data_IF_585624097081
#
_entry.id   IF_585624097081
#
_cell.length_a   1.000
_cell.length_b   1.000
_cell.length_c   1.000
_cell.angle_alpha   90.00
_cell.angle_beta   90.00
_cell.angle_gamma   90.00
#
_symmetry.space_group_name_H-M   'P 1'
#
loop_
_entity.id
_entity.type
_entity.pdbx_description
1 polymer ?
#
# COMPACT_ATOMS: atom_id res chain seq x y z
N UNK A 1 -30.38 13.37 -8.54
CA UNK A 1 -28.76 13.31 -8.00
C UNK A 1 -27.98 13.94 -9.60
N UNK A 2 -26.99 14.69 -9.49
CA UNK A 2 -25.73 15.39 -10.64
C UNK A 2 -25.18 13.94 -10.13
N UNK A 3 -23.91 14.02 -11.75
CA UNK A 3 -23.64 12.94 -11.46
C UNK A 3 -22.15 12.70 -10.48
N UNK A 4 -21.76 14.36 -10.18
CA UNK A 4 -21.04 14.91 -9.30
C UNK A 4 -21.28 14.79 -7.49
N UNK A 5 -22.19 14.61 -7.40
CA UNK A 5 -23.26 14.30 -5.87
C UNK A 5 -23.35 12.57 -5.66
N UNK A 6 -23.08 11.99 -6.74
CA UNK A 6 -23.24 10.15 -6.58
C UNK A 6 -22.38 9.99 -5.26
N UNK A 7 -23.13 9.35 -4.50
CA UNK A 7 -22.31 8.69 -3.18
C UNK A 7 -20.85 8.09 -3.33
N UNK A 8 -20.64 7.67 -4.55
CA UNK A 8 -19.12 7.17 -4.88
C UNK A 8 -17.88 8.47 -4.56
N UNK A 9 -18.37 9.59 -5.19
CA UNK A 9 -17.42 10.81 -5.25
C UNK A 9 -17.42 11.84 -3.72
N UNK A 10 -18.38 11.16 -2.87
CA UNK A 10 -18.55 11.97 -1.74
C UNK A 10 -16.84 11.76 -0.69
N UNK A 11 -16.52 11.09 -1.13
CA UNK A 11 -14.99 11.11 -0.07
C UNK A 11 -14.04 10.28 -0.73
N UNK A 12 -12.89 10.34 -0.58
CA UNK A 12 -11.58 9.96 -1.56
C UNK A 12 -11.52 8.01 -1.31
N UNK A 13 -11.82 7.35 -0.03
CA UNK A 13 -11.48 5.97 -0.07
C UNK A 13 -12.73 5.50 -0.62
N UNK A 14 -13.91 6.01 -1.47
CA UNK A 14 -15.01 5.29 -2.09
C UNK A 14 -14.51 4.88 -3.25
N UNK A 15 -14.05 6.10 -4.48
CA UNK A 15 -13.51 5.86 -5.46
C UNK A 15 -12.45 4.83 -5.61
N UNK A 16 -11.20 5.29 -4.88
CA UNK A 16 -9.98 4.36 -5.31
C UNK A 16 -10.40 2.83 -4.33
N UNK A 17 -10.84 2.98 -2.86
CA UNK A 17 -10.88 1.47 -2.56
C UNK A 17 -11.68 0.79 -3.50
N UNK A 18 -12.74 0.97 -4.51
CA UNK A 18 -13.22 0.05 -5.32
C UNK A 18 -12.46 -0.11 -6.41
N UNK A 19 -11.41 1.14 -6.90
CA UNK A 19 -10.21 0.73 -7.97
C UNK A 19 -9.62 -0.28 -7.53
N UNK A 20 -8.85 -0.29 -6.06
CA UNK A 20 -8.05 -0.95 -6.00
C UNK A 20 -8.57 -2.53 -5.68
N UNK A 21 -9.91 -2.66 -4.94
CA UNK A 21 -10.57 -3.96 -5.47
C UNK A 21 -10.44 -4.52 -6.85
N UNK A 22 -10.97 -4.17 -7.92
CA UNK A 22 -10.63 -4.08 -8.88
C UNK A 22 -9.36 -4.72 -9.71
N UNK A 23 -8.19 -3.87 -9.04
CA UNK A 23 -7.07 -3.77 -9.61
C UNK A 23 -6.42 -4.68 -8.77
N UNK A 24 -6.65 -5.09 -7.68
CA UNK A 24 -6.15 -6.15 -7.10
C UNK A 24 -6.36 -7.79 -7.67
N UNK A 25 -7.95 -7.64 -7.44
CA UNK A 25 -8.53 -8.96 -8.97
C UNK A 25 -7.64 -9.22 -9.55
N UNK A 26 -8.01 -8.27 -10.57
CA UNK A 26 -7.65 -8.46 -11.80
C UNK A 26 -5.51 -8.47 -12.39
N UNK A 27 -4.84 -7.33 -11.47
CA UNK A 27 -3.13 -6.85 -11.77
C UNK A 27 -2.72 -8.22 -11.22
N UNK A 28 -2.39 -8.89 -10.29
CA UNK A 28 -1.40 -10.23 -10.07
C UNK A 28 -1.85 -11.33 -11.13
N UNK A 29 -3.11 -11.63 -11.52
CA UNK A 29 -3.41 -12.44 -12.52
C UNK A 29 -3.06 -12.31 -13.66
N UNK A 30 -3.17 -10.96 -14.31
CA UNK A 30 -2.81 -10.57 -15.47
C UNK A 30 -1.24 -10.58 -15.82
N UNK A 31 -0.67 -10.23 -14.44
CA UNK A 31 0.69 -10.68 -14.05
C UNK A 31 1.37 -12.14 -14.27
N UNK A 32 0.71 -12.81 -13.91
CA UNK A 32 0.96 -13.94 -13.63
C UNK A 32 1.35 -14.98 -15.10
N UNK A 33 -0.23 -14.70 -16.06
CA UNK A 33 -0.51 -14.64 -17.21
C UNK A 33 1.01 -14.17 -18.52
N UNK A 34 1.20 -13.50 -18.04
CA UNK A 34 2.12 -12.72 -18.77
C UNK A 34 3.81 -13.39 -18.68
N UNK A 35 3.85 -13.61 -17.16
CA UNK A 35 5.05 -13.84 -16.89
C UNK A 35 5.36 -15.65 -17.15
N UNK A 36 4.19 -16.23 -17.36
CA UNK A 36 4.37 -17.84 -18.07
C UNK A 36 4.44 -17.79 -19.23
N UNK A 37 3.88 -16.63 -19.53
CA UNK A 37 4.19 -16.96 -21.59
C UNK A 37 2.78 -16.94 -21.74
N UNK A 38 1.84 -17.21 -20.91
CA UNK A 38 0.07 -17.67 -21.17
C UNK A 38 -0.44 -16.33 -22.14
N UNK A 39 0.60 -15.47 -21.85
CA UNK A 39 -0.15 -14.36 -22.85
C UNK A 39 0.88 -13.37 -23.25
N UNK A 40 1.23 -12.97 -24.57
CA UNK A 40 2.19 -11.98 -25.09
C UNK A 40 1.90 -10.56 -24.56
N UNK A 41 3.17 -9.73 -23.79
CA UNK A 41 3.41 -8.61 -23.12
C UNK A 41 2.85 -7.81 -24.70
N UNK A 42 1.48 -6.58 -24.09
CA UNK A 42 1.70 -5.76 -25.13
C UNK A 42 3.25 -4.86 -25.77
N UNK A 43 3.21 -4.68 -27.03
CA UNK A 43 4.22 -3.60 -27.16
C UNK A 43 4.23 -2.22 -26.03
N UNK A 44 5.76 -2.19 -25.63
CA UNK A 44 6.12 -1.65 -24.64
C UNK A 44 7.49 -1.23 -24.33
N UNK A 45 8.03 0.15 -24.37
CA UNK A 45 9.09 0.37 -24.40
C UNK A 45 9.72 -0.29 -22.25
N UNK A 46 8.71 -0.85 -21.41
CA UNK A 46 8.83 -1.20 -20.65
C UNK A 46 8.91 -2.83 -20.69
N UNK A 47 9.98 -3.43 -19.83
CA UNK A 47 10.37 -4.55 -19.16
C UNK A 47 8.85 -5.04 -18.66
N UNK A 48 8.74 -6.48 -18.63
CA UNK A 48 7.80 -7.25 -18.38
C UNK A 48 7.78 -7.02 -16.40
N UNK A 49 8.66 -7.00 -15.90
CA UNK A 49 8.91 -6.54 -14.51
C UNK A 49 8.65 -5.36 -14.09
N UNK A 50 9.05 -4.13 -15.17
CA UNK A 50 8.55 -3.04 -14.57
C UNK A 50 7.73 -2.47 -14.81
N UNK A 51 6.41 -2.85 -15.73
CA UNK A 51 5.14 -2.83 -15.75
C UNK A 51 4.81 -3.57 -14.16
N UNK A 52 4.90 -4.53 -14.20
CA UNK A 52 4.39 -5.34 -12.84
C UNK A 52 4.68 -4.59 -11.43
N UNK A 53 5.86 -4.04 -11.62
CA UNK A 53 5.83 -3.57 -10.25
C UNK A 53 5.03 -2.07 -10.46
N UNK A 54 5.15 -1.71 -11.84
CA UNK A 54 4.49 0.13 -11.80
C UNK A 54 2.67 -0.54 -11.43
N UNK A 55 2.44 -1.24 -11.79
CA UNK A 55 0.64 -1.56 -11.92
C UNK A 55 0.63 -2.04 -9.95
N UNK A 56 1.54 -2.88 -9.07
CA UNK A 56 1.29 -2.87 -7.88
C UNK A 56 1.34 -2.06 -7.22
N UNK A 57 2.72 -0.87 -7.56
CA UNK A 57 2.63 -0.03 -6.62
C UNK A 57 1.91 1.52 -7.25
N UNK A 58 1.96 1.96 -8.01
CA UNK A 58 1.35 3.21 -8.85
C UNK A 58 -0.17 2.67 -8.97
N UNK A 59 -0.53 1.41 -9.57
CA UNK A 59 -2.25 1.02 -9.81
C UNK A 59 -3.15 0.70 -8.79
N UNK A 60 -2.34 -0.02 -8.45
CA UNK A 60 -3.10 -0.89 -6.89
C UNK A 60 -2.65 0.15 -5.75
N UNK A 61 -1.84 -0.13 -5.35
CA UNK A 61 -0.87 0.62 -4.30
C UNK A 61 -1.01 2.05 -3.77
N UNK A 62 -1.71 2.97 -4.41
CA UNK A 62 -1.85 4.34 -4.73
C UNK A 62 -3.44 4.14 -5.07
N UNK A 63 -3.76 4.02 -5.53
CA UNK A 63 -5.43 3.38 -5.16
C UNK A 63 -5.70 3.23 -3.61
N UNK A 64 -5.37 2.51 -2.97
CA UNK A 64 -4.64 2.06 -1.54
C UNK A 64 -4.69 3.24 -0.49
N UNK A 65 -3.59 3.66 -0.78
CA UNK A 65 -2.72 4.74 -0.27
C UNK A 65 -3.39 6.56 -0.10
N UNK A 66 -3.62 6.92 -1.67
CA UNK A 66 -4.44 7.98 -2.16
C UNK A 66 -5.62 8.21 -1.72
N UNK A 67 -6.87 6.57 -1.75
CA UNK A 67 -8.11 6.28 -1.01
C UNK A 67 -7.80 7.09 0.25
N UNK A 68 -6.77 6.38 1.16
CA UNK A 68 -6.83 6.70 2.83
C UNK A 68 -6.00 7.77 3.21
N UNK A 69 -5.37 8.25 2.51
CA UNK A 69 -4.73 9.98 2.55
C UNK A 69 -6.06 10.64 2.27
N UNK A 70 -6.46 11.13 1.33
CA UNK A 70 -7.50 11.91 0.60
C UNK A 70 -8.62 11.90 1.78
N UNK A 71 -8.93 10.94 2.66
CA UNK A 71 -10.27 10.45 3.57
C UNK A 71 -9.68 10.70 4.87
N UNK A 72 -7.89 10.83 4.98
CA UNK A 72 -7.51 10.84 6.83
C UNK A 72 -7.22 12.43 6.82
N UNK A 73 -6.50 12.77 5.76
CA UNK A 73 -5.59 14.37 5.84
C UNK A 73 -7.29 15.18 6.39
N UNK A 74 -7.88 14.98 6.04
CA UNK A 74 -9.32 15.94 5.97
C UNK A 74 -9.77 16.00 7.51
N UNK A 75 -9.10 14.44 8.32
CA UNK A 75 -9.87 14.40 9.77
C UNK A 75 -8.32 15.11 10.40
N UNK A 76 -7.12 14.55 10.35
CA UNK A 76 -6.37 15.63 10.78
C UNK A 76 -6.19 16.72 10.82
N UNK A 77 -6.60 17.50 9.82
CA UNK A 77 -6.18 18.98 9.65
C UNK A 77 -7.64 20.02 9.86
N UNK A 78 -9.00 19.07 10.45
CA UNK A 78 -9.90 19.96 10.59
C UNK A 78 -10.80 19.81 8.90
N UNK A 79 -10.72 19.96 8.15
CA UNK A 79 -11.48 20.57 7.04
C UNK A 79 -12.49 19.20 6.16
N UNK A 80 -13.30 19.71 5.35
CA UNK A 80 -14.35 18.69 4.42
C UNK A 80 -13.53 18.10 3.89
N UNK A 81 -12.60 18.32 3.47
CA UNK A 81 -11.74 17.13 2.58
C UNK A 81 -12.47 17.42 1.10
N UNK A 82 -12.01 16.64 0.09
CA UNK A 82 -12.30 16.58 -1.86
C UNK A 82 -13.71 15.60 -1.63
N UNK A 83 -14.13 16.65 -2.51
CA UNK A 83 -15.56 15.57 -3.04
C UNK A 83 -16.00 15.85 -4.02
N UNK A 84 -16.77 15.45 -4.92
CA UNK A 84 -17.20 15.69 -6.24
C UNK A 84 -16.29 15.80 -7.60
N UNK A 85 -16.34 16.59 -8.29
CA UNK A 85 -15.17 17.03 -9.60
C UNK A 85 -14.20 16.21 -9.77
N UNK A 86 -13.44 16.99 -8.67
CA UNK A 86 -12.02 16.68 -8.35
C UNK A 86 -11.39 15.10 -8.05
N UNK A 87 -12.31 13.59 -7.77
CA UNK A 87 -12.62 13.01 -7.14
C UNK A 87 -12.46 12.00 -8.53
N UNK A 88 -13.97 12.68 -9.66
CA UNK A 88 -13.83 12.21 -10.86
C UNK A 88 -12.86 12.60 -11.64
N UNK A 89 -12.36 13.54 -11.51
CA UNK A 89 -10.81 13.80 -12.87
C UNK A 89 -9.86 12.74 -11.89
N UNK A 90 -9.70 12.54 -10.73
CA UNK A 90 -8.68 11.49 -10.14
C UNK A 90 -8.76 10.32 -10.31
N UNK A 91 -9.93 9.58 -10.40
CA UNK A 91 -10.17 8.43 -10.89
C UNK A 91 -10.57 8.05 -12.59
N UNK A 92 -10.85 9.18 -13.42
CA UNK A 92 -10.54 9.20 -14.78
C UNK A 92 -8.48 9.51 -14.72
N UNK A 93 -8.03 10.10 -14.52
CA UNK A 93 -6.53 10.13 -14.56
C UNK A 93 -5.99 8.72 -14.29
N UNK A 94 -6.49 8.32 -13.19
CA UNK A 94 -5.83 6.66 -12.52
C UNK A 94 -6.44 5.91 -13.71
N UNK A 95 -7.35 5.50 -14.77
CA UNK A 95 -7.64 4.77 -15.56
C UNK A 95 -6.83 5.28 -17.01
N UNK A 96 -7.01 6.30 -17.09
CA UNK A 96 -5.95 6.79 -17.89
C UNK A 96 -4.38 6.12 -17.94
N UNK A 97 -4.29 6.70 -17.03
CA UNK A 97 -2.89 6.32 -16.72
C UNK A 97 -2.71 4.43 -16.67
N UNK A 98 -3.85 3.66 -16.53
CA UNK A 98 -3.92 1.72 -16.95
C UNK A 98 -3.94 1.84 -17.99
N UNK A 99 -4.13 2.62 -19.04
CA UNK A 99 -4.88 2.66 -20.47
C UNK A 99 -2.69 3.07 -21.07
N UNK A 100 -2.73 3.99 -20.60
CA UNK A 100 -1.23 4.35 -21.15
C UNK A 100 -0.06 3.58 -21.16
N UNK A 101 -0.08 2.70 -19.59
CA UNK A 101 0.30 1.88 -19.41
C UNK A 101 0.90 0.43 -20.51
N UNK A 102 -0.55 0.62 -20.42
CA UNK A 102 -1.11 -0.81 -21.48
C UNK A 102 -0.56 -0.82 -22.86
N UNK A 103 -1.12 0.99 -23.35
CA UNK A 103 -0.25 1.41 -24.68
C UNK A 103 0.61 1.48 -25.17
N UNK A 104 1.82 1.86 -24.15
CA UNK A 104 2.94 2.14 -23.79
C UNK A 104 4.04 2.29 -25.17
N UNK A 105 4.24 1.23 -25.73
CA UNK A 105 4.52 1.39 -27.16
C UNK A 105 4.27 2.20 -28.65
N UNK A 106 2.58 2.55 -28.44
CA UNK A 106 1.96 3.41 -29.19
C UNK A 106 1.81 4.69 -28.72
N UNK A 107 2.22 5.13 -27.59
CA UNK A 107 2.44 6.61 -27.23
C UNK A 107 3.68 7.61 -27.74
N UNK A 108 3.36 8.47 -27.76
CA UNK A 108 4.39 9.56 -27.88
C UNK A 108 5.06 9.99 -26.78
N UNK A 109 6.21 10.01 -26.58
CA UNK A 109 6.95 9.98 -25.10
C UNK A 109 5.97 10.91 -24.17
N UNK A 110 6.59 12.24 -24.73
CA UNK A 110 5.46 13.15 -23.60
C UNK A 110 4.72 12.80 -23.45
N UNK A 111 3.30 12.48 -24.42
CA UNK A 111 1.90 11.79 -23.85
C UNK A 111 2.28 10.78 -22.55
N UNK A 112 2.70 10.01 -22.76
CA UNK A 112 3.22 8.73 -21.87
C UNK A 112 3.76 9.31 -21.05
N UNK A 113 4.53 10.18 -20.52
CA UNK A 113 5.18 11.10 -19.21
C UNK A 113 3.78 12.00 -18.80
N UNK A 114 3.45 12.58 -20.08
CA UNK A 114 1.80 13.31 -18.78
C UNK A 114 0.95 12.14 -18.63
N UNK A 115 0.13 11.42 -19.46
CA UNK A 115 -0.58 10.47 -19.05
C UNK A 115 -0.26 10.14 -18.11
N UNK A 116 1.24 9.39 -17.51
CA UNK A 116 1.86 8.59 -16.28
C UNK A 116 2.17 9.72 -15.52
N UNK A 117 2.00 10.86 -15.07
CA UNK A 117 2.43 11.50 -13.79
C UNK A 117 1.00 12.24 -13.92
N UNK A 118 -0.23 12.43 -14.23
CA UNK A 118 -2.00 13.02 -14.03
C UNK A 118 -2.20 12.62 -12.90
N UNK A 119 -2.39 11.19 -12.69
CA UNK A 119 -3.19 10.61 -11.36
C UNK A 119 -2.30 10.85 -10.01
N UNK A 120 -0.99 10.23 -10.09
CA UNK A 120 0.08 11.01 -8.71
C UNK A 120 0.15 12.00 -8.54
N UNK A 121 0.47 12.96 -9.78
CA UNK A 121 0.80 14.37 -9.39
C UNK A 121 -0.30 14.98 -8.81
N UNK A 122 -1.56 15.12 -9.57
CA UNK A 122 -3.09 15.48 -8.82
C UNK A 122 -2.88 15.39 -7.36
N UNK A 123 -2.84 13.80 -6.96
CA UNK A 123 -3.23 13.59 -5.84
C UNK A 123 -1.96 13.71 -5.08
N UNK A 124 -0.55 13.41 -5.08
CA UNK A 124 0.13 14.37 -4.27
C UNK A 124 0.11 15.68 -3.95
N UNK A 125 -0.71 16.81 -5.11
CA UNK A 125 -0.81 18.19 -5.09
C UNK A 125 -1.73 18.37 -3.93
N UNK A 126 -2.74 17.81 -3.91
CA UNK A 126 -4.12 18.00 -3.39
C UNK A 126 -3.72 17.44 -1.63
N UNK A 127 -2.35 16.51 -1.86
CA UNK A 127 -2.41 16.52 -0.40
C UNK A 127 -1.53 17.35 0.24
N UNK A 128 -0.60 17.74 -0.34
CA UNK A 128 0.11 18.60 -0.28
C UNK A 128 -0.35 20.07 0.29
N UNK A 129 -1.03 20.49 -0.65
CA UNK A 129 -1.96 21.64 -0.29
C UNK A 129 -2.63 21.66 0.99
N UNK A 130 -3.31 20.55 1.12
CA UNK A 130 -4.08 20.60 2.31
C UNK A 130 -3.34 20.32 3.73
N UNK A 131 -2.37 19.87 3.32
CA UNK A 131 -1.50 19.69 4.75
C UNK A 131 -0.64 20.91 4.76
N UNK A 132 -0.21 21.92 3.64
CA UNK A 132 0.57 22.71 4.09
C UNK A 132 -0.43 23.88 4.11
N UNK A 133 -1.45 23.88 3.85
CA UNK A 133 -2.51 25.64 4.12
C UNK A 133 -3.01 25.63 5.27
N UNK A 134 -3.28 24.25 5.83
CA UNK A 134 -4.27 24.02 7.15
C UNK A 134 -3.06 23.17 8.25
N UNK A 135 -1.31 23.69 7.91
CA UNK A 135 -0.63 22.84 9.18
C UNK A 135 -0.67 23.64 10.43
N UNK A 136 -1.34 24.65 10.79
CA UNK A 136 -1.40 24.82 12.50
C UNK A 136 -2.38 24.38 13.25
N UNK A 137 -3.81 23.74 11.96
CA UNK A 137 -4.91 22.56 12.96
C UNK A 137 -4.32 21.77 12.82
N UNK A 138 -3.25 21.02 12.63
CA UNK A 138 -2.69 19.64 11.92
C UNK A 138 -2.17 18.59 13.32
N UNK A 139 -3.64 17.77 13.72
CA UNK A 139 -3.47 16.89 15.20
C UNK A 139 -2.64 16.29 15.22
N UNK A 140 -1.86 15.82 13.61
CA UNK A 140 -0.45 14.98 13.51
C UNK A 140 0.43 15.47 12.99
N UNK A 141 0.74 16.56 13.20
CA UNK A 141 1.75 17.62 12.55
C UNK A 141 3.38 17.25 12.71
N UNK A 142 3.66 16.82 13.76
CA UNK A 142 5.05 15.98 13.96
C UNK A 142 5.08 14.73 13.13
N UNK A 143 4.34 13.60 12.74
CA UNK A 143 3.92 12.53 11.93
C UNK A 143 3.95 13.08 10.82
N UNK A 144 3.60 14.23 10.10
CA UNK A 144 2.84 14.72 8.85
C UNK A 144 3.86 15.29 8.10
N UNK A 145 5.06 15.61 8.85
CA UNK A 145 6.47 16.32 8.26
C UNK A 145 7.19 15.11 7.53
N UNK A 146 6.86 13.64 7.73
CA UNK A 146 7.59 12.72 6.56
C UNK A 146 6.42 12.56 5.68
N UNK A 147 5.62 12.59 5.88
CA UNK A 147 4.00 12.97 4.32
C UNK A 147 5.06 13.74 3.34
N UNK A 148 4.96 14.86 3.79
CA UNK A 148 5.45 16.34 3.80
C UNK A 148 6.57 16.02 2.31
N UNK A 149 7.56 14.97 3.23
CA UNK A 149 8.70 14.76 2.36
C UNK A 149 8.57 13.39 1.39
N UNK A 150 8.01 12.69 2.10
CA UNK A 150 7.37 11.56 1.34
C UNK A 150 6.55 11.71 -0.16
N UNK A 151 5.54 12.28 -0.21
CA UNK A 151 4.92 12.39 -1.12
C UNK A 151 5.35 12.91 -2.57
N UNK A 152 6.15 14.11 -2.61
CA UNK A 152 6.97 14.81 -3.65
C UNK A 152 7.56 13.25 -4.07
N UNK A 153 8.79 12.71 -3.44
CA UNK A 153 9.47 11.59 -3.54
C UNK A 153 8.79 10.35 -4.23
N UNK A 154 7.37 9.95 -3.87
CA UNK A 154 6.59 9.55 -4.68
C UNK A 154 6.72 9.41 -6.58
N UNK A 155 6.87 11.01 -6.76
CA UNK A 155 6.67 11.23 -8.00
C UNK A 155 8.15 11.11 -8.68
N UNK A 156 8.85 11.20 -7.95
CA UNK A 156 10.37 11.00 -8.30
C UNK A 156 10.64 9.37 -8.65
N UNK A 157 9.98 8.34 -7.25
CA UNK A 157 10.13 7.48 -7.69
C UNK A 157 10.26 6.36 -8.55
N UNK A 158 8.74 6.96 -8.90
CA UNK A 158 7.59 6.57 -10.00
C UNK A 158 8.78 6.57 -11.22
N UNK A 159 8.92 8.07 -11.57
CA UNK A 159 9.44 8.28 -13.05
C UNK A 159 10.75 7.28 -13.17
N UNK A 160 11.47 7.73 -12.08
CA UNK A 160 12.98 6.39 -11.66
C UNK A 160 12.57 4.58 -12.30
N UNK A 161 11.48 4.19 -11.80
CA UNK A 161 11.30 3.31 -12.16
C UNK A 161 10.31 2.86 -13.15
N UNK A 162 9.98 3.86 -14.24
CA UNK A 162 9.87 3.62 -15.29
C UNK A 162 10.48 4.00 -16.63
N UNK A 163 11.83 4.31 -16.17
CA UNK A 163 13.11 4.59 -16.92
C UNK A 163 14.17 3.28 -16.70
N UNK A 164 14.44 2.57 -17.72
CA UNK A 164 15.40 1.33 -17.57
C UNK A 164 16.48 1.42 -16.83
N UNK A 165 17.42 2.69 -17.17
CA UNK A 165 18.51 2.96 -16.13
C UNK A 165 18.60 3.04 -15.16
N UNK A 166 17.62 3.49 -14.62
CA UNK A 166 17.31 4.00 -13.28
C UNK A 166 16.52 2.96 -12.58
N UNK A 167 15.44 1.88 -13.02
CA UNK A 167 14.16 1.13 -12.68
C UNK A 167 14.95 0.48 -11.46
N UNK A 168 16.40 0.12 -10.83
CA UNK A 168 16.58 -0.38 -9.61
C UNK A 168 16.55 0.39 -8.93
N UNK A 169 16.77 1.69 -8.62
CA UNK A 169 16.72 3.20 -7.66
C UNK A 169 15.27 3.19 -7.83
N UNK A 170 14.56 3.27 -8.90
CA UNK A 170 13.16 3.79 -8.97
C UNK A 170 12.23 2.46 -7.59
N UNK A 171 12.46 1.71 -7.90
CA UNK A 171 11.52 0.39 -7.13
C UNK A 171 12.26 0.09 -5.86
N UNK A 172 13.37 0.38 -5.73
CA UNK A 172 13.91 0.73 -4.21
C UNK A 172 13.34 1.48 -3.32
N UNK A 173 13.51 3.11 -4.10
CA UNK A 173 12.53 4.21 -3.74
C UNK A 173 11.58 3.87 -3.28
N UNK A 174 10.71 3.42 -4.21
CA UNK A 174 9.15 3.16 -3.85
C UNK A 174 8.78 1.87 -2.67
N UNK A 175 9.74 0.99 -3.08
CA UNK A 175 9.27 0.22 -1.49
C UNK A 175 9.94 1.01 -0.24
N UNK A 176 10.86 1.39 0.20
CA UNK A 176 11.22 2.36 0.90
C UNK A 176 9.81 3.17 1.31
N UNK A 177 9.23 3.86 0.71
CA UNK A 177 8.09 4.81 0.72
C UNK A 177 7.10 4.76 0.95
N UNK A 178 7.07 3.40 0.54
CA UNK A 178 5.71 2.63 1.11
C UNK A 178 5.66 2.26 2.28
N UNK A 179 6.86 1.67 2.89
CA UNK A 179 7.60 1.01 4.50
C UNK A 179 7.26 2.10 5.27
N UNK A 180 7.62 3.52 4.72
CA UNK A 180 7.77 4.53 5.85
C UNK A 180 6.26 5.02 5.93
N UNK A 181 5.53 5.39 4.66
CA UNK A 181 4.02 5.63 4.69
C UNK A 181 3.12 4.46 5.54
N UNK A 182 3.76 2.78 5.57
CA UNK A 182 2.80 2.23 6.18
C UNK A 182 3.30 2.14 7.84
N UNK A 183 4.97 2.44 8.23
CA UNK A 183 5.05 2.86 9.31
C UNK A 183 4.49 3.70 10.62
N UNK A 184 4.63 4.66 9.74
CA UNK A 184 3.39 6.14 10.09
C UNK A 184 2.06 5.76 10.21
N UNK A 185 1.65 5.09 9.61
CA UNK A 185 0.04 4.75 9.27
C UNK A 185 -0.17 3.64 10.95
N UNK A 186 0.80 2.57 10.74
CA UNK A 186 0.30 1.47 11.84
C UNK A 186 0.75 2.09 13.25
N UNK A 187 1.37 2.83 13.53
CA UNK A 187 1.81 3.71 14.92
C UNK A 187 0.07 4.31 15.16
N UNK A 188 -0.61 4.88 14.12
CA UNK A 188 -1.57 5.84 14.62
C UNK A 188 -2.64 4.77 14.74
N UNK A 189 -2.98 4.00 13.71
CA UNK A 189 -3.97 2.86 13.99
C UNK A 189 -3.72 1.64 15.08
N UNK A 190 -2.84 1.26 14.97
CA UNK A 190 -2.86 0.23 16.50
C UNK A 190 -3.13 0.79 17.76
N UNK A 191 -2.25 1.91 17.97
CA UNK A 191 -2.87 2.65 19.22
C UNK A 191 -4.33 3.17 19.15
N UNK A 192 -4.67 3.39 18.15
CA UNK A 192 -6.15 3.22 18.43
C UNK A 192 -7.35 1.88 18.36
N UNK A 193 -6.60 0.92 17.51
CA UNK A 193 -7.16 -0.38 17.54
C UNK A 193 -7.56 -0.90 18.94
N UNK A 194 -6.35 -1.03 19.33
CA UNK A 194 -5.79 -1.76 20.58
C UNK A 194 -6.64 -0.84 22.06
N UNK A 195 -6.73 0.43 22.04
CA UNK A 195 -7.69 0.91 22.93
C UNK A 195 -8.88 0.32 22.35
N UNK A 196 -9.62 0.72 21.61
CA UNK A 196 -11.10 0.81 20.77
C UNK A 196 -11.64 -1.24 20.99
N UNK A 197 -10.91 -2.04 21.11
CA UNK A 197 -11.25 -3.17 21.03
C UNK A 197 -11.05 -4.01 22.59
N UNK A 198 -9.64 -3.99 23.08
CA UNK A 198 -9.22 -4.37 23.98
C UNK A 198 -9.07 -3.48 25.23
N UNK A 199 -9.20 -2.13 25.07
CA UNK A 199 -8.88 -1.02 26.41
C UNK A 199 -7.76 -1.57 26.36
N UNK A 200 -7.05 -2.07 26.12
CA UNK A 200 -5.07 -1.81 25.90
C UNK A 200 -4.64 -0.75 25.49
N UNK A 201 -4.16 -0.33 26.28
CA UNK A 201 -2.79 1.23 25.78
C UNK A 201 -1.16 0.31 25.72
N UNK A 202 -1.18 0.79 24.43
CA UNK A 202 0.09 0.24 24.03
C UNK A 202 1.49 1.66 24.22
N UNK A 203 2.44 1.04 24.82
CA UNK A 203 3.65 2.23 24.89
C UNK A 203 3.91 3.00 23.67
N UNK A 204 4.08 4.05 23.94
CA UNK A 204 4.49 4.99 22.64
C UNK A 204 6.33 5.67 23.41
N UNK A 205 6.82 5.88 22.60
CA UNK A 205 8.46 6.49 22.90
C UNK A 205 8.45 7.57 21.86
N UNK A 206 8.15 8.30 22.65
CA UNK A 206 8.28 9.54 20.64
C UNK A 206 9.99 9.93 20.30
N UNK A 207 10.97 9.35 21.48
CA UNK A 207 12.20 9.77 20.89
C UNK A 207 12.59 8.00 20.02
N UNK A 208 11.87 6.75 20.24
CA UNK A 208 11.74 5.54 19.14
C UNK A 208 10.99 5.58 18.24
N UNK A 209 9.95 6.86 18.37
CA UNK A 209 9.28 6.24 17.02
C UNK A 209 9.73 7.36 16.17
N UNK A 210 10.29 8.71 16.84
CA UNK A 210 10.74 9.58 15.81
C UNK A 210 12.52 9.07 15.00
N UNK A 211 12.92 7.96 15.67
CA UNK A 211 13.95 7.55 15.33
C UNK A 211 13.72 6.28 14.23
N UNK A 212 12.62 5.57 14.46
CA UNK A 212 12.14 4.65 13.60
C UNK A 212 11.80 5.14 12.48
N UNK A 213 11.14 6.07 11.87
CA UNK A 213 10.72 7.18 11.09
C UNK A 213 11.69 7.67 10.13
N UNK A 214 12.78 8.32 11.21
CA UNK A 214 13.93 8.82 10.09
C UNK A 214 14.82 7.82 9.62
N UNK A 215 15.10 6.53 10.31
CA UNK A 215 15.40 5.55 9.98
C UNK A 215 14.95 4.91 8.58
N UNK A 216 13.83 5.26 8.45
CA UNK A 216 13.11 4.67 7.71
C UNK A 216 12.74 5.92 6.57
N UNK A 217 13.13 7.00 6.57
CA UNK A 217 13.03 7.87 5.30
C UNK A 217 14.54 7.86 5.12
N UNK A 218 15.22 7.63 5.75
CA UNK A 218 16.65 7.44 4.88
C UNK A 218 17.00 6.14 4.21
N UNK A 219 16.27 4.90 4.65
CA UNK A 219 16.30 3.78 3.72
C UNK A 219 15.29 3.94 2.90
N UNK A 220 14.88 5.44 2.16
CA UNK A 220 14.37 5.86 0.79
C UNK A 220 15.23 5.41 -0.18
N UNK A 221 16.41 6.01 0.62
CA UNK A 221 17.36 5.91 -0.61
C UNK A 221 18.79 5.08 -0.40
N UNK A 222 17.84 3.89 0.00
CA UNK A 222 19.10 2.72 0.15
C UNK A 222 19.52 2.26 -1.13
N UNK A 223 19.33 2.24 -2.14
CA UNK A 223 20.23 1.91 -3.58
C UNK A 223 21.11 3.30 -3.71
N UNK A 224 21.30 4.41 -3.22
CA UNK A 224 22.69 5.43 -3.11
C UNK A 224 23.23 5.32 -2.18
N UNK A 225 23.44 4.65 -0.93
CA UNK A 225 24.33 4.14 0.14
C UNK A 225 24.95 3.58 -0.38
N UNK A 226 26.13 3.20 0.16
CA UNK A 226 27.55 2.22 0.39
C UNK A 226 26.20 1.23 0.86
N UNK A 227 26.75 -0.09 0.50
CA UNK A 227 26.16 -1.32 0.77
C UNK A 227 26.32 -2.15 2.16
N UNK A 228 27.51 -1.14 2.55
CA UNK A 228 27.37 -1.90 4.25
C UNK A 228 26.79 -0.57 5.08
N UNK A 229 26.36 0.55 4.65
CA UNK A 229 25.84 1.64 5.27
C UNK A 229 24.27 1.44 5.49
N UNK A 230 23.92 0.62 3.97
CA UNK A 230 22.27 0.74 4.24
C UNK A 230 22.17 -0.63 4.92
N UNK A 231 22.57 -1.71 4.76
CA UNK A 231 22.91 -2.53 5.63
C UNK A 231 22.79 -2.45 6.97
N UNK A 232 23.65 -1.08 7.76
CA UNK A 232 23.64 -1.31 9.17
C UNK A 232 22.13 -0.40 9.42
N UNK A 233 21.83 0.31 8.10
CA UNK A 233 20.48 1.08 8.66
C UNK A 233 19.72 0.34 8.65
N UNK A 234 19.40 -0.68 7.63
CA UNK A 234 18.08 -1.40 7.67
C UNK A 234 18.07 -2.37 9.04
N UNK A 235 19.66 -2.83 9.43
CA UNK A 235 19.16 -4.13 10.99
C UNK A 235 19.17 -3.06 12.00
N UNK A 236 20.04 -1.83 11.80
CA UNK A 236 19.31 -1.05 13.32
C UNK A 236 17.70 -0.68 13.41
N UNK A 237 17.44 -0.33 12.11
CA UNK A 237 15.79 -0.48 11.78
C UNK A 237 14.80 -1.33 12.35
N UNK A 238 15.18 -2.48 11.95
CA UNK A 238 14.67 -3.48 12.62
C UNK A 238 14.61 -4.46 13.90
N UNK A 239 15.62 -3.83 14.38
CA UNK A 239 16.17 -4.14 15.76
C UNK A 239 15.38 -3.09 16.58
N UNK A 240 14.84 -1.71 16.17
CA UNK A 240 14.21 -0.56 16.92
C UNK A 240 13.05 -0.89 16.83
N UNK A 241 12.57 -1.14 15.42
CA UNK A 241 11.25 -1.99 15.46
C UNK A 241 10.99 -3.53 16.01
N UNK A 242 11.83 -4.28 16.47
CA UNK A 242 11.28 -5.26 17.38
C UNK A 242 11.33 -5.00 18.93
N UNK A 243 12.06 -4.14 19.06
CA UNK A 243 12.19 -3.98 20.24
C UNK A 243 10.57 -3.08 20.81
N UNK A 244 10.03 -2.31 19.98
CA UNK A 244 9.36 -1.86 20.17
C UNK A 244 7.80 -2.65 20.08
N UNK A 245 7.87 -3.24 19.50
CA UNK A 245 6.76 -4.86 19.30
C UNK A 245 6.46 -5.22 20.35
N UNK A 246 7.61 -5.75 21.17
CA UNK A 246 7.34 -6.41 22.55
C UNK A 246 6.43 -5.06 23.48
N UNK A 247 6.29 -3.67 22.73
CA UNK A 247 5.47 -3.00 23.76
C UNK A 247 4.43 -3.16 23.55
N UNK A 248 4.03 -3.46 21.92
CA UNK A 248 2.59 -3.42 21.55
C UNK A 248 2.06 -4.32 21.77
N UNK A 249 2.08 -5.40 22.42
CA UNK A 249 1.01 -6.30 23.25
C UNK A 249 0.42 -7.31 22.08
N UNK A 250 1.41 -7.99 21.40
CA UNK A 250 1.16 -9.37 20.17
C UNK A 250 0.05 -10.18 20.70
N UNK A 251 0.52 -10.59 21.82
CA UNK A 251 -0.15 -11.70 21.97
C UNK A 251 -1.73 -11.35 22.31
N UNK A 252 -1.83 -10.36 22.66
CA UNK A 252 -3.30 -9.51 22.84
C UNK A 252 -3.80 -9.55 21.35
N UNK A 253 -2.99 -9.05 20.71
CA UNK A 253 -3.76 -8.70 19.39
C UNK A 253 -3.60 -9.95 18.56
N UNK A 254 -3.18 -10.92 18.66
CA UNK A 254 -3.22 -12.03 17.75
C UNK A 254 -4.38 -13.16 18.22
N UNK A 255 -5.11 -12.86 19.15
CA UNK A 255 -6.74 -12.86 19.64
C UNK A 255 -7.60 -12.83 18.57
N UNK A 256 -7.81 -12.03 18.04
CA UNK A 256 -8.48 -11.52 16.88
C UNK A 256 -7.51 -10.79 15.36
N UNK A 257 -8.18 -11.67 14.78
CA UNK A 257 -7.40 -11.74 13.46
C UNK A 257 -7.96 -10.46 12.68
N UNK A 258 -8.56 -9.60 13.07
CA UNK A 258 -8.95 -8.02 12.39
C UNK A 258 -7.86 -7.45 13.03
N UNK A 259 -7.43 -7.69 14.12
CA UNK A 259 -5.79 -7.01 14.78
C UNK A 259 -4.49 -7.49 14.12
N UNK A 260 -4.45 -8.80 14.58
CA UNK A 260 -3.67 -9.78 14.68
C UNK A 260 -2.53 -9.59 13.22
N UNK A 261 -4.14 -9.39 12.12
CA UNK A 261 -3.13 -8.81 10.81
C UNK A 261 -2.40 -7.93 10.24
N UNK A 262 -2.52 -6.63 11.52
CA UNK A 262 -1.41 -5.75 11.44
C UNK A 262 -0.04 -5.59 11.98
N UNK A 263 0.27 -6.58 13.37
CA UNK A 263 0.82 -7.23 13.76
C UNK A 263 1.85 -8.01 12.78
N UNK A 264 0.83 -8.92 12.24
CA UNK A 264 1.61 -9.93 10.80
C UNK A 264 2.67 -9.17 10.32
N UNK A 265 1.64 -7.86 9.65
CA UNK A 265 2.26 -7.03 8.22
C UNK A 265 3.13 -6.15 8.95
N UNK A 266 2.95 -5.62 10.42
CA UNK A 266 4.33 -5.32 11.10
C UNK A 266 5.86 -6.03 11.05
N UNK A 267 5.48 -7.15 11.26
CA UNK A 267 6.44 -8.08 11.15
C UNK A 267 6.79 -8.65 10.20
N UNK A 268 6.48 -8.39 9.13
CA UNK A 268 6.69 -8.75 7.49
C UNK A 268 7.28 -7.12 7.02
N UNK A 269 7.09 -6.01 7.98
CA UNK A 269 8.24 -4.99 7.57
C UNK A 269 9.62 -5.14 8.32
N UNK A 270 9.73 -5.61 9.18
CA UNK A 270 10.90 -6.17 9.88
C UNK A 270 11.65 -7.30 9.08
N UNK A 271 11.06 -8.34 8.72
CA UNK A 271 11.10 -9.56 8.01
C UNK A 271 12.29 -9.18 6.95
N UNK A 272 11.39 -7.80 5.98
CA UNK A 272 12.08 -7.41 4.79
C UNK A 272 13.42 -6.48 5.00
N UNK A 273 13.50 -5.98 6.01
CA UNK A 273 14.47 -5.05 6.61
C UNK A 273 15.62 -6.26 7.20
N UNK A 274 15.31 -7.55 7.56
CA UNK A 274 16.74 -8.43 8.08
C UNK A 274 16.84 -9.35 6.73
N UNK A 275 16.26 -9.61 6.31
CA UNK A 275 16.62 -10.00 4.56
C UNK A 275 17.56 -9.05 4.01
N UNK A 276 17.23 -7.87 3.92
CA UNK A 276 18.01 -7.01 2.88
C UNK A 276 19.27 -6.56 3.58
N UNK A 277 18.94 -6.35 4.80
CA UNK A 277 20.33 -5.61 5.75
C UNK A 277 21.26 -6.78 5.97
N UNK A 278 20.91 -8.27 6.29
CA UNK A 278 21.73 -9.06 6.67
C UNK A 278 22.17 -9.48 5.04
N UNK A 279 21.54 -9.66 4.13
CA UNK A 279 22.05 -9.62 2.53
C UNK A 279 22.96 -8.80 1.92
N UNK A 280 23.20 -7.54 2.76
CA UNK A 280 24.22 -6.32 2.62
C UNK A 280 26.13 -7.32 3.06
N UNK A 281 25.48 -7.89 4.32
CA UNK A 281 27.11 -8.88 4.44
C UNK A 281 27.15 -10.12 4.49
N UNK A 282 26.22 -10.74 3.50
CA UNK A 282 26.43 -12.03 3.38
C UNK A 282 26.32 -12.49 2.33
N UNK A 283 26.35 -13.42 1.12
CA UNK A 283 25.85 -13.77 -0.02
C UNK A 283 24.73 -14.77 0.05
N UNK A 284 23.42 -14.00 0.64
CA UNK A 284 22.22 -14.95 0.48
C UNK A 284 21.65 -15.40 -0.54
N UNK A 285 21.59 -16.18 -1.09
CA UNK A 285 20.41 -16.37 -2.15
C UNK A 285 19.18 -16.90 -2.12
N UNK A 286 18.29 -16.28 -2.75
CA UNK A 286 16.94 -16.37 -2.22
C UNK A 286 15.83 -16.68 -4.01
N UNK A 287 14.70 -17.59 -3.60
CA UNK A 287 14.09 -17.76 -4.51
C UNK A 287 13.64 -16.61 -5.29
N UNK A 288 13.07 -15.75 -6.43
CA UNK A 288 12.53 -14.59 -6.56
C UNK A 288 12.94 -13.79 -6.00
N UNK A 289 11.86 -12.36 -6.29
CA UNK A 289 12.21 -11.26 -5.44
C UNK A 289 11.86 -11.02 -3.80
N UNK A 290 12.40 -11.94 -2.76
CA UNK A 290 11.88 -12.39 -1.61
C UNK A 290 11.67 -11.53 -0.59
N UNK A 291 12.64 -10.70 -0.55
CA UNK A 291 11.78 -9.30 0.32
C UNK A 291 11.38 -8.50 -0.07
N UNK A 292 11.15 -8.09 -1.48
CA UNK A 292 10.65 -7.05 -2.16
C UNK A 292 8.89 -8.08 -1.80
N UNK A 293 8.41 -9.20 -1.58
CA UNK A 293 7.48 -9.87 -1.49
C UNK A 293 7.08 -10.27 -0.23
N UNK A 294 7.78 -10.26 1.09
CA UNK A 294 8.00 -10.30 1.91
C UNK A 294 7.23 -8.87 2.73
N UNK A 295 7.83 -7.76 2.11
CA UNK A 295 6.82 -6.39 2.36
C UNK A 295 5.45 -6.44 2.08
N UNK A 296 5.48 -6.46 -0.07
CA UNK A 296 4.69 -5.98 -0.45
C UNK A 296 3.14 -7.14 -0.43
N UNK A 297 3.26 -8.75 0.24
CA UNK A 297 2.41 -9.52 0.32
C UNK A 297 2.25 -9.87 1.65
N UNK A 298 3.23 -9.56 3.04
CA UNK A 298 3.56 -9.71 4.36
C UNK A 298 2.86 -8.63 4.74
N UNK A 299 2.87 -7.05 4.33
CA UNK A 299 2.66 -5.86 5.12
C UNK A 299 1.82 -5.32 4.03
N UNK A 300 1.56 -5.05 2.64
CA UNK A 300 0.76 -4.38 1.59
C UNK A 300 -0.57 -5.65 1.91
N UNK A 301 0.07 -6.88 1.23
CA UNK A 301 -1.55 -7.63 1.02
C UNK A 301 -2.20 -8.03 2.62
N UNK A 302 -1.76 -8.29 3.64
CA UNK A 302 -2.17 -8.79 4.88
C UNK A 302 -3.06 -7.59 5.46
N UNK A 303 -2.44 -6.25 5.21
CA UNK A 303 -3.00 -4.95 5.99
C UNK A 303 -4.35 -4.32 5.32
N UNK A 304 -4.17 -4.45 4.09
CA UNK A 304 -4.81 -3.34 3.27
C UNK A 304 -6.38 -4.22 3.19
N UNK A 305 -6.72 -5.63 2.77
CA UNK A 305 -7.57 -5.88 2.81
C UNK A 305 -8.95 -5.56 4.21
N UNK A 306 -8.30 -5.61 5.59
CA UNK A 306 -8.92 -5.45 6.94
C UNK A 306 -8.90 -4.43 6.55
N UNK A 307 -8.11 -3.04 6.30
CA UNK A 307 -8.08 -1.91 6.34
C UNK A 307 -9.48 -1.12 5.24
N UNK A 308 -9.34 -1.50 4.00
CA UNK A 308 -10.52 -1.42 3.17
C UNK A 308 -11.98 -2.23 3.89
N UNK A 309 -12.22 -3.19 4.54
CA UNK A 309 -13.35 -3.94 5.95
C UNK A 309 -13.63 -2.77 6.81
N UNK A 310 -12.91 -2.58 7.49
CA UNK A 310 -12.84 -1.59 8.48
C UNK A 310 -13.17 -0.05 8.14
N UNK A 311 -12.22 0.57 7.54
CA UNK A 311 -12.97 2.33 6.99
C UNK A 311 -14.07 2.62 5.76
N UNK A 312 -14.39 0.92 5.14
CA UNK A 312 -15.44 1.06 4.37
C UNK A 312 -16.95 0.91 5.06
N UNK A 313 -16.49 0.04 6.67
CA UNK A 313 -17.75 -0.20 7.98
C UNK A 313 -17.66 1.09 8.48
N UNK A 314 -16.86 1.51 8.81
CA UNK A 314 -16.92 2.99 9.76
C UNK A 314 -17.39 4.01 8.69
N UNK A 315 -16.91 4.47 7.75
CA UNK A 315 -16.84 5.60 7.05
C UNK A 315 -18.65 5.50 5.99
N UNK A 316 -19.31 4.23 6.52
CA UNK A 316 -20.53 3.98 5.69
C UNK A 316 -21.69 3.99 6.79
N UNK A 317 -21.36 4.35 8.12
CA UNK A 317 -22.33 3.89 9.06
C UNK A 317 -22.53 2.84 9.30
N UNK A 318 -21.92 1.87 9.02
CA UNK A 318 -22.05 0.53 9.63
C UNK A 318 -21.30 -0.16 10.35
N UNK A 319 -21.91 -0.48 11.58
CA UNK A 319 -21.01 -0.90 12.43
C UNK A 319 -19.52 -1.99 12.28
N UNK A 320 -18.18 -1.78 12.61
CA UNK A 320 -17.21 -1.83 12.08
C UNK A 320 -16.83 -3.75 12.91
N UNK A 321 -17.41 -4.23 12.34
CA UNK A 321 -16.83 -6.48 12.58
C UNK A 321 -16.82 -7.42 11.71
N UNK A 322 -16.26 -7.94 11.72
CA UNK A 322 -15.30 -8.70 10.90
C UNK A 322 -16.48 -10.36 10.77
N UNK A 323 -17.35 -10.08 10.07
CA UNK A 323 -17.84 -11.38 10.20
C UNK A 323 -16.94 -12.85 9.70
N UNK A 324 -17.82 -13.46 8.89
CA UNK A 324 -17.50 -14.87 8.62
C UNK A 324 -16.52 -14.87 6.96
N UNK A 325 -17.05 -14.68 6.62
CA UNK A 325 -16.52 -13.92 5.42
C UNK A 325 -15.30 -12.68 5.26
N UNK A 326 -15.57 -12.04 5.95
CA UNK A 326 -14.29 -10.93 6.16
C UNK A 326 -13.02 -11.50 6.75
N UNK A 327 -13.79 -12.65 7.82
CA UNK A 327 -12.14 -13.43 8.18
C UNK A 327 -11.66 -14.24 7.36
N UNK A 328 -12.75 -15.10 6.49
CA UNK A 328 -11.98 -16.10 5.45
C UNK A 328 -11.24 -15.06 4.47
N UNK A 329 -11.30 -13.91 3.75
CA UNK A 329 -10.81 -13.22 3.07
C UNK A 329 -9.41 -12.72 3.28
N UNK A 330 -9.12 -12.81 4.69
CA UNK A 330 -7.63 -12.71 5.46
C UNK A 330 -7.28 -14.08 5.56
N UNK A 331 -7.44 -14.90 6.19
CA UNK A 331 -7.28 -16.07 5.72
C UNK A 331 -6.25 -16.82 4.31
N UNK A 332 -7.10 -16.22 3.29
CA UNK A 332 -6.97 -16.52 1.72
C UNK A 332 -5.45 -15.61 1.76
N UNK A 333 -5.36 -14.13 2.27
CA UNK A 333 -4.49 -13.66 1.93
C UNK A 333 -2.97 -14.38 2.60
N UNK A 334 -3.07 -14.65 4.20
CA UNK A 334 -2.34 -15.03 4.56
C UNK A 334 -1.68 -16.52 4.12
N UNK A 335 -2.42 -17.42 3.16
CA UNK A 335 -2.01 -18.14 2.45
C UNK A 335 -1.09 -18.12 1.29
N UNK A 336 -2.24 -16.96 0.45
CA UNK A 336 -1.38 -16.14 -0.46
C UNK A 336 0.36 -15.55 -0.13
N UNK A 337 0.17 -15.42 1.03
CA UNK A 337 1.63 -14.45 1.52
C UNK A 337 2.37 -15.99 1.61
N UNK A 338 2.09 -17.10 1.91
CA UNK A 338 2.76 -18.32 2.31
C UNK A 338 2.98 -19.15 0.81
N UNK A 339 2.06 -18.74 -0.01
CA UNK A 339 2.13 -19.34 -1.14
C UNK A 339 3.32 -18.82 -2.24
N UNK A 340 3.31 -16.93 -1.83
CA UNK A 340 3.77 -16.44 -2.88
C UNK A 340 5.31 -16.19 -2.04
N UNK A 341 5.60 -16.49 -0.72
CA UNK A 341 7.05 -15.84 -0.39
C UNK A 341 7.72 -17.34 0.85
N UNK A 342 7.26 -18.66 0.97
CA UNK A 342 7.65 -19.45 2.20
C UNK A 342 7.49 -20.95 0.94
N UNK A 343 6.88 -21.50 0.11
CA UNK A 343 6.73 -22.39 -0.72
C UNK A 343 7.80 -22.45 -1.71
N UNK A 344 8.08 -21.27 -2.56
CA UNK A 344 8.92 -21.18 -3.50
C UNK A 344 10.54 -21.26 -2.90
N UNK A 345 11.03 -21.21 -1.51
CA UNK A 345 12.21 -21.59 -0.86
C UNK A 345 11.94 -23.48 -0.57
N UNK A 346 11.13 -23.51 -0.02
CA UNK A 346 10.95 -25.21 -0.14
C UNK A 346 11.08 -26.02 -1.26
N UNK A 347 10.20 -25.47 -2.14
CA UNK A 347 10.34 -26.32 -3.93
C UNK A 347 10.44 -25.21 -4.96
N UNK A 348 11.43 -24.96 -5.45
CA UNK A 348 11.49 -24.22 -6.65
C UNK A 348 11.13 -24.24 -7.49
N UNK A 349 11.35 -25.73 -7.98
CA UNK A 349 11.06 -26.26 -9.05
C UNK A 349 9.55 -26.13 -10.10
N UNK A 350 8.83 -25.89 -8.36
CA UNK A 350 6.86 -25.42 -8.91
C UNK A 350 7.05 -23.97 -8.77
N UNK A 351 7.84 -23.30 -9.02
CA UNK A 351 8.34 -21.56 -8.39
C UNK A 351 6.90 -21.32 -9.71
N UNK A 352 6.71 -20.99 -11.21
CA UNK A 352 5.72 -21.11 -11.85
C UNK A 352 4.30 -20.87 -11.23
N UNK A 353 4.00 -22.61 -10.60
CA UNK A 353 2.54 -23.21 -10.04
C UNK A 353 2.44 -22.26 -8.74
N UNK A 354 3.48 -21.83 -7.53
CA UNK A 354 3.44 -20.86 -6.94
C UNK A 354 2.88 -19.47 -6.93
N UNK A 355 3.71 -19.21 -8.37
CA UNK A 355 2.92 -17.76 -8.25
C UNK A 355 1.41 -17.74 -9.11
N UNK A 356 1.07 -18.84 -9.78
CA UNK A 356 -0.54 -18.90 -10.18
C UNK A 356 -1.34 -19.29 -8.99
N UNK A 357 -1.00 -19.85 -8.11
CA UNK A 357 -1.57 -20.32 -6.53
C UNK A 357 -1.62 -18.95 -5.70
N UNK A 358 -0.38 -17.93 -5.73
CA UNK A 358 -1.18 -16.43 -4.78
C UNK A 358 -1.51 -15.69 -5.92
N UNK A 359 -1.49 -15.86 -7.16
CA UNK A 359 -2.55 -14.56 -7.92
C UNK A 359 -3.74 -15.18 -7.70
N UNK A 360 -4.21 -16.57 -8.14
CA UNK A 360 -5.83 -17.06 -7.87
C UNK A 360 -6.36 -16.79 -6.36
N UNK A 361 -5.61 -16.82 -5.30
CA UNK A 361 -5.49 -16.26 -3.97
C UNK A 361 -6.04 -14.64 -4.14
N UNK A 362 -5.30 -13.98 -5.13
CA UNK A 362 -5.35 -12.28 -4.94
C UNK A 362 -6.82 -11.88 -5.27
N UNK A 363 -6.74 -12.91 -6.73
CA UNK A 363 -8.24 -13.13 -7.54
C UNK A 363 -9.32 -13.24 -6.38
N UNK A 364 -9.12 -14.15 -5.91
CA UNK A 364 -10.34 -14.72 -5.03
C UNK A 364 -10.78 -13.59 -3.95
N UNK A 365 -9.96 -13.24 -3.27
CA UNK A 365 -10.02 -12.79 -1.84
C UNK A 365 -10.29 -11.12 -2.45
N UNK A 366 -9.56 -10.10 -3.22
CA UNK A 366 -10.19 -8.73 -3.94
C UNK A 366 -11.52 -9.07 -4.83
N UNK A 367 -11.54 -10.31 -5.39
CA UNK A 367 -13.26 -10.24 -5.99
C UNK A 367 -14.34 -10.30 -5.02
N UNK A 368 -13.97 -11.20 -3.20
CA UNK A 368 -15.20 -11.21 -3.01
C UNK A 368 -14.80 -9.95 -2.05
N UNK A 369 -14.10 -9.05 -1.75
CA UNK A 369 -13.67 -7.50 -1.22
C UNK A 369 -14.64 -6.99 -2.30
N UNK A 370 -14.18 -7.08 -3.48
CA UNK A 370 -15.25 -5.72 -4.42
C UNK A 370 -16.57 -5.98 -4.57
N UNK A 371 -16.94 -7.37 -4.48
CA UNK A 371 -18.48 -8.05 -4.43
C UNK A 371 -19.18 -7.08 -3.44
N UNK A 372 -18.33 -7.02 -1.88
CA UNK A 372 -19.08 -7.21 -0.75
C UNK A 372 -19.30 -5.72 -0.54
N UNK A 373 -17.73 -5.18 -0.90
CA UNK A 373 -17.90 -3.71 -0.59
C UNK A 373 -17.92 -2.52 -1.62
N UNK A 374 -18.17 -2.62 -2.83
CA UNK A 374 -17.89 -1.34 -4.33
C UNK A 374 -19.47 -1.26 -4.09
N UNK A 375 -20.96 -1.96 -3.94
CA UNK A 375 -22.47 -1.90 -3.86
C UNK A 375 -22.55 -1.24 -2.10
N UNK A 376 -21.64 -0.62 -1.36
CA UNK A 376 -21.92 -0.23 0.02
C UNK A 376 -21.07 1.21 0.01
N UNK A 377 -20.25 1.04 -1.35
CA UNK A 377 -19.36 2.23 -1.25
C UNK A 377 -19.88 3.27 -2.66
N UNK A 378 -21.27 2.82 -3.30
CA UNK A 378 -21.96 2.94 -4.03
C UNK A 378 -23.76 4.00 -3.49
N UNK A 379 -23.41 3.19 -2.51
CA UNK A 379 -24.41 3.72 -1.78
C UNK A 379 -24.91 4.92 -0.76
N UNK A 380 -25.47 5.51 -0.19
CA UNK A 380 -25.30 6.69 0.85
C UNK A 380 -25.24 6.12 1.98
N UNK A 381 -24.54 7.06 3.17
CA UNK A 381 -24.44 6.15 4.47
C UNK A 381 -25.84 6.02 4.70
N UNK A 382 -25.41 4.52 5.95
CA UNK A 382 -26.77 4.29 6.07
C UNK A 382 -26.95 4.65 7.75
N UNK A 383 -26.39 5.67 8.04
CA UNK A 383 -26.92 6.39 9.34
C UNK A 383 -27.54 7.74 8.67
N UNK A 384 -27.76 8.32 6.94
CA UNK A 384 -28.21 9.14 6.65
C UNK A 384 -26.95 10.34 7.24
N UNK A 385 -26.16 10.49 7.65
CA UNK A 385 -25.14 11.55 8.22
C UNK A 385 -24.59 11.93 6.58
N UNK A 386 -24.24 13.46 6.57
CA UNK A 386 -23.20 13.90 5.60
C UNK A 386 -21.69 13.38 5.95
N UNK A 387 -21.30 13.11 4.78
CA UNK A 387 -19.58 12.74 4.93
C UNK A 387 -18.59 14.15 5.20
#
# INVERSE_FOLDING_TARGET
MRFSEHPLWLVGFRPFFALACLSGMALPLAWTLLFTGVVTPPASPLAPNQWHAHEMFFGFGWAVLGGFLLTSTKNWVGVRGYHGTPLILLAAAWLLERLGMWYAGYLPPLLFAVVGNLFLGGIVLMLLWTLVRHREDDSYRVDNRFFLIALPLFIVAKNLLLAPDTFATGWSMTLGLYRLAFLVMLERTLTQFMKGVFQATILRKAPLDNAIKLLALLMVFESLLPPILSGAIALTLASALLGRFFFWKPLTAMTRIDIGIMHLGYLGIVGQLLLDGFGRFANLHWIGTLPVHIFTFGTMGLIIPAMIVRIANGHTGRKVVFDRLDKLLLKIMIAAFVLRVVAPQLWPEAYPAWVHAAAACWFVAFGLLGWRYIPRLLQPRVDGKVH
#
